data_IF_802716832151
#
_entry.id   IF_802716832151
#
_cell.length_a   1.000
_cell.length_b   1.000
_cell.length_c   1.000
_cell.angle_alpha   90.00
_cell.angle_beta   90.00
_cell.angle_gamma   90.00
#
_symmetry.space_group_name_H-M   'P 1'
#
loop_
_entity.id
_entity.type
_entity.pdbx_description
1 polymer ?
#
# COMPACT_ATOMS: atom_id res chain seq x y z
N UNK A 1 13.32 8.18 6.17
CA UNK A 1 13.10 6.28 5.71
C UNK A 1 13.32 6.30 4.32
N UNK A 2 12.22 6.92 3.59
CA UNK A 2 12.16 7.19 2.02
C UNK A 2 13.31 7.15 1.23
N UNK A 3 14.13 8.54 1.83
CA UNK A 3 15.64 8.69 1.33
C UNK A 3 16.91 8.24 2.02
N UNK A 4 16.15 7.39 2.98
CA UNK A 4 16.97 6.32 3.14
C UNK A 4 17.36 5.07 2.75
N UNK A 5 16.02 4.46 2.10
CA UNK A 5 16.00 3.54 0.94
C UNK A 5 16.35 3.85 0.01
N UNK A 6 15.98 5.16 -0.25
CA UNK A 6 16.50 5.47 -1.96
C UNK A 6 18.37 5.83 -2.01
N UNK A 7 18.48 5.55 -0.78
CA UNK A 7 20.46 5.48 -0.67
C UNK A 7 20.80 4.15 -1.06
N UNK A 8 19.66 3.12 -0.64
CA UNK A 8 20.52 1.58 -0.31
C UNK A 8 20.34 0.76 -1.80
N UNK A 9 19.48 1.70 -2.71
CA UNK A 9 19.48 0.88 -3.67
C UNK A 9 18.61 1.46 -4.55
N UNK A 10 18.24 0.95 -5.44
CA UNK A 10 16.69 1.84 -6.67
C UNK A 10 15.45 0.73 -6.47
N UNK A 11 14.51 2.16 -5.96
CA UNK A 11 13.05 1.73 -5.99
C UNK A 11 12.58 1.15 -7.43
N UNK A 12 12.31 -0.09 -7.38
CA UNK A 12 11.55 -1.02 -8.45
C UNK A 12 10.00 -0.32 -8.81
N UNK A 13 9.47 -0.70 -7.48
CA UNK A 13 7.98 0.28 -7.40
C UNK A 13 8.08 0.04 -6.41
N UNK A 14 6.63 1.24 -6.04
CA UNK A 14 6.23 1.59 -4.95
C UNK A 14 5.29 2.07 -4.60
N UNK A 15 4.14 1.54 -3.84
CA UNK A 15 2.85 1.58 -3.72
C UNK A 15 2.02 2.05 -2.42
N UNK A 16 0.90 2.75 -2.52
CA UNK A 16 0.70 3.53 -1.17
C UNK A 16 -1.03 3.05 -1.29
N UNK A 17 -1.41 2.15 -0.57
CA UNK A 17 -2.89 2.14 -0.44
C UNK A 17 -3.75 2.49 0.66
N UNK A 18 -4.55 2.94 0.22
CA UNK A 18 -5.34 3.95 0.72
C UNK A 18 -7.11 3.95 0.15
N UNK A 19 -7.93 4.33 1.46
CA UNK A 19 -9.34 4.53 0.92
C UNK A 19 -10.10 5.94 0.56
N UNK A 20 -10.68 6.01 -0.52
CA UNK A 20 -11.21 7.16 -0.91
C UNK A 20 -12.19 7.40 0.07
N UNK A 21 -12.26 8.39 0.64
CA UNK A 21 -13.64 9.08 1.71
C UNK A 21 -14.13 10.62 0.69
N UNK A 22 -13.53 10.63 0.00
CA UNK A 22 -13.92 12.12 -0.67
C UNK A 22 -13.74 13.29 -0.17
N UNK A 23 -12.72 13.10 1.55
CA UNK A 23 -12.60 14.69 2.02
C UNK A 23 -10.87 15.12 1.53
N UNK A 24 -11.43 16.75 1.56
CA UNK A 24 -10.15 17.67 0.53
C UNK A 24 -8.83 16.94 1.27
N UNK A 25 -8.65 17.02 2.88
CA UNK A 25 -7.70 16.67 3.07
C UNK A 25 -6.69 15.12 3.68
N UNK A 26 -7.37 14.02 2.86
CA UNK A 26 -7.21 13.01 1.94
C UNK A 26 -6.83 13.19 0.81
N UNK A 27 -6.94 14.06 -0.37
CA UNK A 27 -6.88 14.38 -1.45
C UNK A 27 -5.46 15.02 -1.31
N UNK A 28 -5.38 15.63 -0.24
CA UNK A 28 -4.01 16.53 0.01
C UNK A 28 -3.16 15.63 -0.09
N UNK A 29 -3.33 15.08 1.35
CA UNK A 29 -2.22 13.47 1.49
C UNK A 29 -2.02 12.51 0.29
N UNK A 30 -2.99 12.07 -0.28
CA UNK A 30 -2.80 11.20 -1.50
C UNK A 30 -2.09 12.21 -2.75
N UNK A 31 -1.89 13.16 -2.62
CA UNK A 31 -1.30 14.04 -3.67
C UNK A 31 0.60 14.17 -3.12
N UNK A 32 0.70 14.45 -1.96
CA UNK A 32 2.02 14.42 -1.42
C UNK A 32 2.46 12.73 -1.76
N UNK A 33 1.93 11.83 -1.39
CA UNK A 33 2.75 10.64 -1.96
C UNK A 33 2.68 10.40 -3.07
N UNK A 34 1.95 10.50 -4.60
CA UNK A 34 1.94 10.27 -5.72
C UNK A 34 3.35 11.45 -5.77
N UNK A 35 3.54 12.80 -5.38
CA UNK A 35 4.62 13.57 -5.37
C UNK A 35 5.91 13.07 -5.16
N UNK A 36 5.84 12.41 -4.02
CA UNK A 36 7.15 11.27 -3.14
C UNK A 36 7.60 10.06 -4.72
N UNK A 37 6.45 10.37 -5.49
CA UNK A 37 6.94 8.86 -6.65
C UNK A 37 6.17 7.57 -6.36
N UNK A 38 5.29 7.68 -5.24
CA UNK A 38 4.23 6.45 -5.20
C UNK A 38 3.29 6.57 -6.01
N UNK A 39 2.47 4.58 -6.26
CA UNK A 39 1.52 4.98 -7.28
C UNK A 39 0.42 4.47 -5.98
N UNK A 40 -0.43 5.61 -5.67
CA UNK A 40 -1.32 5.83 -4.87
C UNK A 40 -2.18 4.44 -5.31
N UNK A 41 -2.63 3.54 -4.73
CA UNK A 41 -4.05 2.53 -5.01
C UNK A 41 -4.84 2.75 -3.99
N UNK A 42 -6.57 3.37 -4.70
CA UNK A 42 -7.63 3.84 -3.83
C UNK A 42 -8.60 2.85 -3.69
N UNK A 43 -9.02 2.38 -2.66
CA UNK A 43 -10.15 1.54 -2.53
C UNK A 43 -11.46 2.55 -2.63
N UNK A 44 -12.53 2.45 -3.06
CA UNK A 44 -13.61 3.38 -2.85
C UNK A 44 -14.45 2.56 -1.70
N UNK A 45 -14.34 4.08 -0.81
CA UNK A 45 -15.20 3.65 0.78
C UNK A 45 -16.82 3.37 0.34
N UNK A 46 -17.34 2.00 0.60
CA UNK A 46 -18.47 1.37 0.61
C UNK A 46 -19.18 1.30 1.65
N UNK A 47 -19.98 2.15 1.95
CA UNK A 47 -20.89 1.91 3.66
C UNK A 47 -21.99 1.41 2.77
N UNK A 48 -21.38 0.06 3.60
CA UNK A 48 -22.57 -1.07 3.36
C UNK A 48 -24.17 -1.07 4.01
N UNK A 49 -25.28 -1.08 3.69
CA UNK A 49 -26.25 -0.93 4.54
C UNK A 49 -26.57 -2.05 6.20
N UNK A 50 -25.61 -2.51 5.76
CA UNK A 50 -25.22 -4.19 7.33
C UNK A 50 -24.06 -3.30 8.59
N UNK A 51 -24.00 -1.78 7.88
CA UNK A 51 -22.81 -1.33 8.84
C UNK A 51 -21.12 -2.36 9.07
N UNK A 52 -21.15 -3.61 8.29
CA UNK A 52 -19.97 -4.86 7.66
C UNK A 52 -19.24 -2.95 6.83
N UNK A 53 -17.93 -2.66 7.25
CA UNK A 53 -16.93 -2.22 6.28
C UNK A 53 -16.35 -3.41 5.29
N UNK A 54 -15.98 -3.68 4.28
CA UNK A 54 -15.64 -4.56 3.71
C UNK A 54 -14.34 -3.97 3.01
N UNK A 55 -13.23 -4.78 3.86
CA UNK A 55 -11.95 -4.95 2.90
C UNK A 55 -11.20 -4.00 3.42
N UNK A 56 -10.07 -3.97 4.27
CA UNK A 56 -8.45 -3.78 4.12
C UNK A 56 -7.65 -3.94 2.85
N UNK A 57 -6.77 -4.13 3.15
CA UNK A 57 -6.31 -3.87 1.66
C UNK A 57 -5.40 -4.86 1.33
N UNK A 58 -5.44 -6.15 2.54
CA UNK A 58 -4.83 -7.40 2.49
C UNK A 58 -4.42 -8.02 1.49
N UNK A 59 -5.61 -8.50 1.02
CA UNK A 59 -5.83 -9.39 -0.20
C UNK A 59 -4.89 -8.88 -1.32
N UNK A 60 -5.17 -7.54 -1.58
CA UNK A 60 -5.28 -6.61 -3.02
C UNK A 60 -3.50 -6.59 -2.54
N UNK A 61 -2.47 -5.86 -1.23
CA UNK A 61 -1.31 -5.93 -0.64
C UNK A 61 -0.54 -7.33 -0.97
N UNK A 62 -1.11 -8.58 -0.10
CA UNK A 62 -0.58 -10.06 -0.85
C UNK A 62 -0.29 -10.41 -2.25
N UNK A 63 -1.36 -9.87 -3.34
CA UNK A 63 -1.27 -10.10 -4.30
C UNK A 63 -0.20 -9.27 -4.76
N UNK A 64 0.24 -7.83 -4.77
CA UNK A 64 0.77 -7.30 -5.34
C UNK A 64 2.00 -7.60 -4.70
N UNK A 65 2.47 -7.86 -3.71
CA UNK A 65 4.15 -8.48 -3.35
C UNK A 65 4.18 -9.68 -3.72
N UNK A 66 3.55 -10.55 -3.96
CA UNK A 66 3.60 -12.08 -4.36
C UNK A 66 3.92 -12.09 -6.46
N UNK A 67 3.43 -10.81 -7.08
CA UNK A 67 3.70 -11.09 -8.34
C UNK A 67 5.02 -10.05 -8.50
N UNK A 68 5.65 -9.00 -7.26
CA UNK A 68 6.44 -8.04 -7.77
C UNK A 68 7.83 -8.76 -7.28
N UNK A 69 7.87 -10.15 -5.98
CA UNK A 69 8.50 -10.09 -5.14
C UNK A 69 10.18 -11.17 -6.44
N UNK A 70 9.32 -11.70 -7.31
CA UNK A 70 10.41 -12.31 -7.78
C UNK A 70 11.01 -11.51 -8.98
N UNK A 71 10.56 -10.37 -8.69
CA UNK A 71 11.66 -9.52 -9.80
C UNK A 71 12.29 -8.40 -9.27
N UNK A 72 12.66 -8.27 -7.77
CA UNK A 72 13.53 -7.33 -6.97
C UNK A 72 13.71 -8.27 -5.91
N UNK A 73 14.94 -7.62 -5.28
CA UNK A 73 16.17 -8.07 -4.40
C UNK A 73 15.23 -8.45 -2.79
N UNK A 74 14.37 -6.92 -2.71
CA UNK A 74 14.16 -7.04 -1.48
C UNK A 74 12.78 -6.34 -1.31
N UNK A 75 11.55 -6.48 -0.48
CA UNK A 75 10.51 -5.97 0.05
C UNK A 75 10.67 -5.39 0.65
N UNK A 76 9.77 -4.43 0.71
CA UNK A 76 9.38 -3.74 1.87
C UNK A 76 7.96 -3.17 2.31
N UNK A 77 7.42 -4.18 3.33
CA UNK A 77 6.10 -3.81 3.65
C UNK A 77 5.96 -3.05 4.92
N UNK A 78 5.50 -1.67 4.83
CA UNK A 78 5.67 -1.07 5.87
C UNK A 78 3.96 -1.21 6.23
N UNK A 79 3.67 -2.44 7.14
CA UNK A 79 2.33 -2.75 7.82
C UNK A 79 2.56 -2.83 9.41
N UNK A 80 1.87 -2.65 10.06
CA UNK A 80 1.53 -3.42 11.58
C UNK A 80 0.42 -4.67 11.35
N UNK A 81 0.13 -4.97 10.63
CA UNK A 81 -0.99 -5.84 10.96
C UNK A 81 -0.74 -7.41 10.75
N UNK A 82 -0.15 -7.56 11.62
CA UNK A 82 -0.11 -9.31 11.73
C UNK A 82 -0.45 -10.58 10.49
N UNK A 83 -1.75 -10.49 9.92
CA UNK A 83 -2.19 -10.98 8.68
C UNK A 83 -1.36 -11.37 7.83
N UNK A 84 -0.22 -10.40 7.87
CA UNK A 84 0.52 -10.43 6.35
C UNK A 84 1.93 -11.83 6.87
N UNK A 85 1.85 -11.88 8.29
CA UNK A 85 3.10 -12.83 8.85
C UNK A 85 3.11 -14.37 7.82
N UNK A 86 1.96 -14.98 7.90
CA UNK A 86 2.30 -16.15 6.18
C UNK A 86 2.49 -15.16 4.95
N UNK A 87 2.52 -14.03 4.67
CA UNK A 87 3.30 -13.82 3.65
C UNK A 87 4.53 -13.50 3.91
N UNK A 88 5.17 -12.94 4.96
CA UNK A 88 6.54 -13.21 5.05
C UNK A 88 8.10 -14.36 5.22
N UNK A 89 6.88 -15.31 5.49
CA UNK A 89 7.46 -16.45 5.52
C UNK A 89 7.11 -17.46 4.11
N UNK A 90 6.90 -16.72 3.04
CA UNK A 90 7.02 -16.88 1.37
C UNK A 90 7.94 -16.54 0.39
#
# INVERSE_FOLDING_TARGET
LWADISQRGQIVEAYAYAIDRGDSKQQQFQQILRNLGFTVKLKPYIQRSDGSAKGDWDVGITIDIMDVAPTVDEVVLASGDGDFDLLLER
#
